data_IF_608588590774
#
_entry.id   IF_608588590774
#
_cell.length_a   1.000
_cell.length_b   1.000
_cell.length_c   1.000
_cell.angle_alpha   90.00
_cell.angle_beta   90.00
_cell.angle_gamma   90.00
#
_symmetry.space_group_name_H-M   'P 1'
#
loop_
_entity.id
_entity.type
_entity.pdbx_description
1 polymer ?
#
# COMPACT_ATOMS: atom_id res chain seq x y z
N UNK A 1 -4.56 -17.23 -8.69
CA UNK A 1 -3.32 -16.45 -8.62
C UNK A 1 -4.15 -15.09 -8.71
N UNK A 2 -4.21 -13.92 -8.08
CA UNK A 2 -4.76 -12.95 -7.94
C UNK A 2 -4.24 -11.71 -8.93
N UNK A 3 -4.28 -11.66 -9.79
CA UNK A 3 -4.13 -10.19 -10.84
C UNK A 3 -4.19 -8.94 -10.21
N UNK A 4 -3.15 -7.67 -10.45
CA UNK A 4 -3.14 -6.27 -9.44
C UNK A 4 -4.32 -5.31 -10.03
N UNK A 5 -5.05 -5.68 -11.11
CA UNK A 5 -6.29 -5.48 -11.33
C UNK A 5 -7.21 -5.71 -10.08
N UNK A 6 -7.08 -7.13 -9.46
CA UNK A 6 -8.34 -7.15 -8.35
C UNK A 6 -8.04 -6.77 -6.75
N UNK A 7 -6.90 -5.96 -7.13
CA UNK A 7 -6.55 -5.66 -5.48
C UNK A 7 -6.52 -4.27 -5.88
N UNK A 8 -7.57 -3.95 -4.63
CA UNK A 8 -7.84 -2.44 -4.22
C UNK A 8 -7.73 -1.70 -3.15
N UNK A 9 -6.81 -0.62 -2.97
CA UNK A 9 -6.52 0.08 -1.88
C UNK A 9 -7.56 0.45 -1.50
N UNK A 10 -7.90 0.46 0.04
CA UNK A 10 -8.77 1.47 1.00
C UNK A 10 -7.84 1.83 1.80
N UNK A 11 -8.86 3.53 1.50
CA UNK A 11 -8.49 4.76 2.49
C UNK A 11 -9.17 4.06 3.42
N UNK A 12 -9.52 3.94 4.78
CA UNK A 12 -10.11 4.21 6.01
C UNK A 12 -10.03 5.48 6.76
N UNK A 13 -11.17 5.70 7.21
CA UNK A 13 -10.97 7.12 7.82
C UNK A 13 -10.77 6.64 9.56
N UNK A 14 -10.30 7.53 10.43
CA UNK A 14 -10.00 7.46 11.73
C UNK A 14 -11.49 7.06 12.40
N UNK A 15 -12.85 7.71 12.29
CA UNK A 15 -13.78 7.54 12.80
C UNK A 15 -14.68 6.36 12.26
N UNK A 16 -14.11 5.76 11.72
CA UNK A 16 -14.76 4.18 11.30
C UNK A 16 -14.14 3.51 12.26
N UNK A 17 -13.21 3.51 12.90
CA UNK A 17 -12.67 2.42 13.84
C UNK A 17 -11.91 3.05 14.85
N UNK A 18 -12.33 3.77 15.86
CA UNK A 18 -11.94 4.87 16.64
C UNK A 18 -11.21 4.38 17.79
N UNK A 19 -11.38 2.73 18.34
CA UNK A 19 -10.50 2.32 19.39
C UNK A 19 -9.58 1.66 18.12
N UNK A 20 -8.93 1.29 17.43
CA UNK A 20 -7.72 1.13 16.20
C UNK A 20 -7.38 2.21 15.93
N UNK A 21 -7.86 3.09 15.25
CA UNK A 21 -6.83 4.00 14.52
C UNK A 21 -7.48 5.48 14.89
N UNK A 22 -6.50 6.19 15.30
CA UNK A 22 -6.47 7.88 15.53
C UNK A 22 -6.49 8.45 14.31
N UNK A 23 -5.87 7.90 12.88
CA UNK A 23 -5.54 7.73 12.24
C UNK A 23 -5.83 7.51 10.68
N UNK A 24 -5.72 8.46 9.72
CA UNK A 24 -6.55 7.41 8.09
C UNK A 24 -5.11 6.49 7.65
N UNK A 25 -6.23 5.29 7.61
CA UNK A 25 -5.28 4.02 7.03
C UNK A 25 -5.55 4.21 5.17
N UNK A 26 -4.39 3.41 5.00
CA UNK A 26 -3.95 2.80 3.87
C UNK A 26 -4.18 1.40 3.60
N UNK A 27 -5.34 0.33 3.41
CA UNK A 27 -5.48 -0.94 3.53
C UNK A 27 -5.51 -2.02 2.05
N UNK A 28 -4.49 -2.29 1.94
CA UNK A 28 -4.76 -4.08 0.70
C UNK A 28 -4.21 -5.02 1.66
N UNK A 29 -4.98 -6.27 0.71
CA UNK A 29 -4.54 -7.45 0.81
C UNK A 29 -3.97 -8.11 -0.47
N UNK A 30 -3.16 -8.97 -0.71
CA UNK A 30 -3.07 -10.06 -1.96
C UNK A 30 -2.30 -11.47 -0.91
N UNK A 31 -2.82 -12.27 -2.09
CA UNK A 31 -1.75 -14.37 -1.65
C UNK A 31 -0.47 -13.73 -2.56
N UNK A 32 -0.26 -12.85 -3.76
CA UNK A 32 0.75 -12.54 -4.81
C UNK A 32 1.96 -11.45 -3.73
N UNK A 33 2.88 -12.13 -3.41
CA UNK A 33 3.95 -11.16 -2.94
C UNK A 33 4.54 -10.28 -4.18
N UNK A 34 4.51 -10.58 -5.55
CA UNK A 34 4.94 -9.11 -6.47
C UNK A 34 4.11 -8.06 -6.49
N UNK A 35 2.47 -8.33 -6.47
CA UNK A 35 1.62 -7.28 -6.09
C UNK A 35 1.65 -6.65 -4.50
N UNK A 36 1.85 -7.58 -3.52
CA UNK A 36 2.84 -6.99 -2.21
C UNK A 36 3.82 -6.05 -2.45
N UNK A 37 5.01 -6.43 -2.69
CA UNK A 37 5.50 -5.41 -2.94
C UNK A 37 5.89 -4.42 -4.16
N UNK A 38 4.66 -4.68 -5.08
CA UNK A 38 4.69 -3.34 -5.75
C UNK A 38 3.76 -2.00 -5.22
N UNK A 39 2.74 -2.47 -4.52
CA UNK A 39 1.78 -1.91 -3.46
C UNK A 39 2.51 -1.28 -2.43
N UNK A 40 3.19 -2.12 -1.82
CA UNK A 40 4.15 -1.01 -0.67
C UNK A 40 5.06 -0.17 -0.91
N UNK A 41 5.79 -0.45 -2.58
CA UNK A 41 6.62 0.05 -2.83
C UNK A 41 6.53 1.81 -3.24
N UNK A 42 4.95 1.31 -4.08
CA UNK A 42 3.96 2.57 -4.50
C UNK A 42 3.67 3.51 -3.20
N UNK A 43 3.09 3.14 -2.11
CA UNK A 43 2.29 3.49 -0.86
C UNK A 43 4.06 4.76 -0.24
N UNK A 44 4.63 4.08 -0.30
CA UNK A 44 6.21 4.29 0.78
C UNK A 44 6.83 5.57 -0.08
N UNK A 45 7.13 5.54 -1.99
CA UNK A 45 7.57 6.48 -2.64
C UNK A 45 6.72 7.55 -3.01
N UNK A 46 4.90 7.12 -2.90
CA UNK A 46 3.77 8.38 -2.93
C UNK A 46 3.92 9.16 -2.02
N UNK A 47 3.32 9.02 -0.44
CA UNK A 47 3.43 9.09 0.75
C UNK A 47 4.89 9.85 1.07
N UNK A 48 6.23 9.50 0.90
CA UNK A 48 7.36 9.93 1.49
C UNK A 48 7.36 11.28 -0.11
N UNK A 49 7.24 11.14 -1.18
CA UNK A 49 7.08 12.41 -1.98
C UNK A 49 6.07 13.56 -1.59
N UNK A 50 5.19 13.19 -0.80
CA UNK A 50 3.77 14.12 -0.33
C UNK A 50 4.68 14.94 1.10
N UNK A 51 5.53 14.20 1.59
CA UNK A 51 5.82 14.69 2.78
C UNK A 51 5.67 13.73 3.76
N UNK A 52 4.54 13.30 3.53
CA UNK A 52 3.82 12.17 4.60
C UNK A 52 4.45 11.14 5.05
N UNK A 53 4.21 11.26 6.34
CA UNK A 53 5.51 9.83 7.47
C UNK A 53 4.05 8.74 7.95
N UNK A 54 4.38 7.85 6.51
CA UNK A 54 3.83 6.69 6.85
C UNK A 54 4.11 5.54 7.94
N UNK A 55 3.24 4.73 8.35
CA UNK A 55 3.89 3.93 8.80
C UNK A 55 3.17 2.24 8.93
N UNK A 56 3.94 1.03 8.74
CA UNK A 56 3.14 -0.09 8.40
C UNK A 56 3.53 -1.10 9.35
N UNK A 57 2.01 -1.25 9.63
CA UNK A 57 1.82 -2.42 11.00
C UNK A 57 2.59 -3.80 10.68
N UNK A 58 3.14 -4.31 9.89
CA UNK A 58 3.76 -5.15 9.67
C UNK A 58 5.00 -5.21 9.43
N UNK A 59 5.55 -3.79 10.09
CA UNK A 59 6.78 -3.64 10.47
C UNK A 59 7.69 -4.93 11.31
N UNK A 60 7.53 -5.50 12.10
CA UNK A 60 7.32 -5.95 13.38
C UNK A 60 9.06 -6.91 12.66
N UNK A 61 9.00 -7.43 11.41
CA UNK A 61 10.16 -7.84 11.13
C UNK A 61 10.06 -7.42 9.30
N UNK A 62 11.21 -6.75 9.14
CA UNK A 62 11.65 -6.16 8.15
C UNK A 62 11.51 -7.26 6.43
N UNK A 63 11.90 -8.31 6.98
CA UNK A 63 11.55 -9.64 6.18
C UNK A 63 9.97 -9.78 5.49
N UNK A 64 9.17 -9.52 6.60
CA UNK A 64 8.06 -10.29 6.48
C UNK A 64 7.27 -8.36 5.54
N UNK A 65 7.82 -7.45 5.42
CA UNK A 65 7.46 -6.32 4.63
C UNK A 65 6.20 -6.48 3.50
N UNK A 66 6.26 -7.26 2.65
CA UNK A 66 6.42 -8.08 0.96
C UNK A 66 5.77 -9.03 1.20
N UNK A 67 5.35 -10.04 2.32
CA UNK A 67 4.44 -11.19 1.95
C UNK A 67 3.20 -10.85 2.30
N UNK A 68 2.92 -11.78 1.57
CA UNK A 68 1.29 -12.24 1.58
C UNK A 68 0.40 -11.98 2.77
N UNK A 69 -0.53 -11.36 2.34
CA UNK A 69 -1.46 -11.07 3.30
C UNK A 69 -1.62 -10.05 3.64
N UNK A 70 -2.42 -9.11 4.60
CA UNK A 70 -3.09 -7.83 4.75
C UNK A 70 -1.96 -6.71 5.09
N UNK A 71 -2.07 -5.80 4.57
CA UNK A 71 -0.71 -4.57 4.50
C UNK A 71 -1.81 -3.34 5.02
N UNK A 72 -1.09 -2.42 6.34
CA UNK A 72 -2.24 -1.75 6.63
C UNK A 72 -1.08 -0.16 7.23
N UNK A 73 -1.05 0.43 6.70
CA UNK A 73 -0.56 1.94 6.18
C UNK A 73 -0.90 3.13 7.22
N UNK A 74 -0.71 3.29 8.29
CA UNK A 74 -1.08 4.25 8.94
C UNK A 74 -0.88 5.40 8.71
N UNK A 75 -1.13 6.80 8.63
CA UNK A 75 -1.00 7.72 8.21
C UNK A 75 -1.21 9.28 9.53
N UNK A 76 0.02 9.92 9.95
CA UNK A 76 -0.45 10.56 10.90
C UNK A 76 -0.88 11.69 10.77
N UNK A 77 -1.57 12.35 10.14
CA UNK A 77 -2.19 13.51 10.15
C UNK A 77 -3.26 13.86 10.16
N UNK A 78 -3.87 15.37 10.80
CA UNK A 78 -5.24 15.23 10.50
C UNK A 78 -5.44 16.23 9.35
N UNK A 79 -6.57 16.01 8.46
CA UNK A 79 -7.22 17.08 7.75
C UNK A 79 -6.73 16.78 6.57
N UNK A 80 -6.51 15.65 5.68
CA UNK A 80 -5.78 15.23 4.61
C UNK A 80 -6.94 14.25 3.66
N UNK A 81 -8.01 14.36 3.77
CA UNK A 81 -9.35 12.84 3.35
C UNK A 81 -8.96 13.61 2.13
N UNK A 82 -9.51 14.48 1.47
CA UNK A 82 -9.90 14.75 -0.09
C UNK A 82 -8.19 14.71 -1.02
N UNK A 83 -7.39 14.44 -0.02
CA UNK A 83 -6.10 14.49 -0.96
C UNK A 83 -4.97 13.17 -0.84
N UNK A 84 -5.84 12.23 0.40
CA UNK A 84 -5.55 11.08 0.32
C UNK A 84 -6.04 10.25 -1.05
N UNK A 85 -7.45 10.49 -0.98
CA UNK A 85 -8.34 10.11 -2.03
C UNK A 85 -7.86 10.13 -3.29
N UNK A 86 -7.15 11.39 -3.71
CA UNK A 86 -6.31 11.39 -4.73
C UNK A 86 -5.57 10.77 -4.93
N UNK A 87 -4.42 10.47 -3.54
CA UNK A 87 -3.17 9.44 -3.72
C UNK A 87 -3.72 7.95 -3.51
N UNK A 88 -4.86 7.61 -3.44
CA UNK A 88 -5.38 6.69 -3.71
C UNK A 88 -5.31 5.95 -5.04
N UNK A 89 -5.83 6.48 -5.94
CA UNK A 89 -5.86 6.40 -7.58
C UNK A 89 -4.24 6.27 -7.95
N UNK A 90 -3.31 7.34 -7.53
CA UNK A 90 -2.05 7.59 -8.15
C UNK A 90 -1.49 6.14 -7.76
N UNK A 91 -1.44 5.84 -5.99
CA UNK A 91 -1.20 4.54 -5.64
C UNK A 91 -1.09 3.38 -6.74
N UNK A 92 -2.34 3.16 -6.58
CA UNK A 92 -2.65 2.16 -7.33
C UNK A 92 -2.40 1.82 -9.18
N UNK A 93 -2.35 2.86 -9.99
CA UNK A 93 -1.55 2.97 -11.42
C UNK A 93 -0.03 2.80 -10.81
N UNK A 94 0.27 3.30 -9.96
CA UNK A 94 2.05 3.59 -9.88
C UNK A 94 2.10 1.51 -9.70
N UNK A 95 1.01 1.36 -8.69
CA UNK A 95 1.60 -0.22 -8.39
C UNK A 95 1.36 -0.94 -9.41
N UNK A 96 0.55 -1.16 -10.32
CA UNK A 96 0.10 -1.63 -11.64
C UNK A 96 2.04 -1.33 -12.99
N UNK A 97 2.42 -0.36 -12.97
CA UNK A 97 3.35 -0.17 -13.39
C UNK A 97 4.76 -0.91 -12.50
N UNK A 98 4.48 -0.73 -11.42
CA UNK A 98 5.41 -1.76 -10.84
C UNK A 98 5.50 -3.06 -11.22
N UNK A 99 4.22 -3.71 -10.57
CA UNK A 99 4.12 -4.92 -11.40
C UNK A 99 4.68 -5.77 -12.20
N UNK A 100 4.29 -5.06 -13.07
CA UNK A 100 4.38 -5.41 -14.55
C UNK A 100 6.03 -5.38 -14.93
N UNK A 101 6.79 -4.65 -13.91
CA UNK A 101 8.32 -4.51 -13.60
C UNK A 101 8.62 -5.54 -13.72
N UNK A 102 8.43 -6.43 -12.72
CA UNK A 102 8.48 -7.30 -11.46
C UNK A 102 8.02 -8.46 -12.32
N UNK A 103 6.89 -8.72 -12.98
CA UNK A 103 6.71 -9.54 -13.75
C UNK A 103 7.28 -9.57 -14.98
N UNK A 104 7.61 -9.03 -15.58
CA UNK A 104 8.78 -8.83 -16.87
C UNK A 104 10.64 -9.19 -16.47
N UNK A 105 11.12 -9.10 -15.32
CA UNK A 105 11.99 -9.56 -14.89
C UNK A 105 12.39 -10.47 -14.10
N UNK A 106 11.22 -10.28 -13.27
CA UNK A 106 10.58 -12.17 -12.90
C UNK A 106 10.83 -13.51 -13.70
N UNK A 107 10.43 -13.22 -14.63
CA UNK A 107 10.30 -14.18 -15.52
C UNK A 107 12.00 -14.16 -16.51
N UNK A 108 13.03 -13.91 -16.31
CA UNK A 108 14.22 -13.79 -16.46
C UNK A 108 14.87 -14.64 -15.73
N UNK A 109 14.76 -15.06 -14.30
CA UNK A 109 15.72 -15.64 -13.24
C UNK A 109 14.58 -16.91 -12.75
N UNK A 110 14.37 -17.22 -13.97
CA UNK A 110 14.27 -18.72 -13.88
C UNK A 110 15.11 -19.85 -14.66
#
# INVERSE_FOLDING_TARGET
MIKIDDVKLNLLEPKEHPERNKNFMLVFASDNKNICMAFNWAIESILKREGLSPYHHTEKELVKQHEPGLHEWEIREEGRKEHLEKLVAEIEERAKETADIFDHFGAEIE
#
